data_IF_119482231353
#
_entry.id   IF_119482231353
#
_cell.length_a   1.000
_cell.length_b   1.000
_cell.length_c   1.000
_cell.angle_alpha   90.00
_cell.angle_beta   90.00
_cell.angle_gamma   90.00
#
_symmetry.space_group_name_H-M   'P 1'
#
loop_
_entity.id
_entity.type
_entity.pdbx_description
1 polymer ?
#
# COMPACT_ATOMS: atom_id res chain seq x y z
N UNK A 1 75.22 -67.16 16.83
CA UNK A 1 75.31 -68.48 15.67
C UNK A 1 74.55 -67.20 14.39
N UNK A 2 75.31 -66.59 13.66
CA UNK A 2 75.04 -65.93 12.06
C UNK A 2 73.67 -65.24 11.75
N UNK A 3 73.78 -64.44 10.53
CA UNK A 3 74.29 -63.65 10.09
C UNK A 3 73.99 -62.36 9.42
N UNK A 4 74.64 -61.55 9.15
CA UNK A 4 74.62 -60.42 8.74
C UNK A 4 74.47 -60.61 7.43
N UNK A 5 73.08 -59.61 6.04
CA UNK A 5 73.74 -58.94 4.78
C UNK A 5 73.01 -57.34 4.76
N UNK A 6 73.64 -56.96 4.32
CA UNK A 6 74.16 -55.44 3.90
C UNK A 6 73.69 -55.56 2.53
N UNK A 7 72.71 -54.28 2.22
CA UNK A 7 72.63 -54.25 0.45
C UNK A 7 72.18 -52.85 0.64
N UNK A 8 73.23 -52.02 0.56
CA UNK A 8 72.59 -50.41 -0.18
C UNK A 8 72.18 -50.24 -1.59
N UNK A 9 70.83 -49.61 -1.49
CA UNK A 9 71.11 -48.47 -2.75
C UNK A 9 70.21 -47.56 -3.08
N UNK A 10 70.63 -46.37 -3.19
CA UNK A 10 69.59 -45.49 -4.35
C UNK A 10 68.10 -44.62 -3.64
N UNK A 11 68.34 -43.19 -3.72
CA UNK A 11 67.55 -42.58 -3.32
C UNK A 11 66.51 -42.36 -4.78
N UNK A 12 65.25 -41.60 -3.79
CA UNK A 12 64.38 -40.89 -4.76
C UNK A 12 63.83 -40.06 -4.05
N UNK A 13 63.66 -39.25 -4.00
CA UNK A 13 63.17 -37.41 -3.66
C UNK A 13 61.41 -37.76 -3.76
N UNK A 14 61.15 -37.88 -2.90
CA UNK A 14 59.25 -37.13 -3.16
C UNK A 14 59.13 -36.27 -2.83
N UNK A 15 59.56 -35.15 -3.14
CA UNK A 15 58.73 -33.89 -2.55
C UNK A 15 57.66 -33.87 -2.67
N UNK A 16 56.33 -34.29 -1.73
CA UNK A 16 55.41 -34.11 -1.33
C UNK A 16 54.68 -32.76 -2.20
N UNK A 17 53.80 -32.20 -2.82
CA UNK A 17 53.69 -31.07 -3.42
C UNK A 17 52.06 -31.30 -2.39
N UNK A 18 52.22 -30.55 -0.96
CA UNK A 18 50.53 -30.04 -0.76
C UNK A 18 50.14 -29.26 -1.24
N UNK A 19 49.07 -29.35 -2.24
CA UNK A 19 48.80 -28.21 -2.47
C UNK A 19 47.78 -28.10 -1.49
N UNK A 20 47.41 -26.79 -0.79
CA UNK A 20 47.12 -26.14 -0.33
C UNK A 20 45.73 -25.53 -1.04
N UNK A 21 44.71 -26.39 -0.77
CA UNK A 21 43.12 -26.16 -1.35
C UNK A 21 43.13 -24.92 -0.39
N UNK A 22 42.78 -23.73 -1.05
CA UNK A 22 42.41 -22.31 -0.35
C UNK A 22 40.84 -22.60 -0.74
N UNK A 23 40.45 -23.18 0.75
CA UNK A 23 38.84 -23.11 0.65
C UNK A 23 38.37 -21.36 0.60
N UNK A 24 38.09 -21.00 -0.37
CA UNK A 24 37.18 -19.81 -0.71
C UNK A 24 35.82 -19.91 0.32
N UNK A 25 36.42 -19.66 1.73
CA UNK A 25 35.38 -19.35 2.81
C UNK A 25 34.73 -17.89 2.40
N UNK A 26 33.29 -17.73 2.02
CA UNK A 26 32.30 -16.81 0.95
C UNK A 26 32.78 -15.77 1.98
N UNK A 27 32.96 -14.74 1.69
CA UNK A 27 33.23 -12.98 1.80
C UNK A 27 31.55 -12.78 2.42
N UNK A 28 31.14 -13.31 3.77
CA UNK A 28 29.94 -12.79 3.95
C UNK A 28 29.96 -11.21 4.82
N UNK A 29 29.57 -9.95 4.55
CA UNK A 29 29.88 -8.93 5.12
C UNK A 29 30.76 -7.84 4.80
N UNK A 30 31.27 -7.54 4.35
CA UNK A 30 32.53 -6.68 4.46
C UNK A 30 31.64 -4.79 3.60
N UNK A 31 31.56 -3.75 4.63
CA UNK A 31 30.82 -2.46 4.33
C UNK A 31 31.76 -2.07 3.20
N UNK A 32 30.67 -1.92 1.90
CA UNK A 32 31.27 -0.87 0.81
C UNK A 32 31.48 0.83 0.97
N UNK A 33 32.73 0.88 0.76
CA UNK A 33 33.64 2.21 0.77
C UNK A 33 31.69 2.99 -0.43
N UNK A 34 31.20 4.32 0.36
CA UNK A 34 30.28 4.89 -0.44
C UNK A 34 32.01 6.21 -0.98
N UNK A 35 32.69 6.24 -0.79
CA UNK A 35 33.34 7.71 -1.56
C UNK A 35 34.16 6.42 -2.89
N UNK A 36 33.93 5.46 -2.69
CA UNK A 36 34.78 4.42 -4.03
C UNK A 36 33.79 4.28 -5.29
N UNK A 37 32.29 4.75 -4.93
CA UNK A 37 31.15 4.20 -5.75
C UNK A 37 30.32 5.49 -6.26
N UNK A 38 30.15 5.26 -7.65
CA UNK A 38 30.08 6.45 -8.56
C UNK A 38 28.77 7.62 -8.42
N UNK A 39 27.76 6.30 -7.19
CA UNK A 39 26.32 6.95 -6.51
C UNK A 39 26.94 7.71 -5.42
N UNK A 40 27.73 7.19 -5.34
CA UNK A 40 28.27 8.36 -3.89
C UNK A 40 27.69 7.68 -2.28
N UNK A 41 26.55 6.86 -2.84
CA UNK A 41 25.59 5.68 -1.12
C UNK A 41 25.56 4.77 -1.97
N UNK A 42 25.49 3.88 -0.48
CA UNK A 42 25.88 2.34 -0.95
C UNK A 42 24.69 1.94 0.68
N UNK A 43 24.49 0.89 0.63
CA UNK A 43 23.69 0.45 1.76
C UNK A 43 24.79 -0.03 2.78
N UNK A 44 23.90 0.37 3.66
CA UNK A 44 24.71 -0.95 5.19
C UNK A 44 24.83 -2.56 4.76
N UNK A 45 25.64 -2.90 5.35
CA UNK A 45 26.01 -4.71 5.28
C UNK A 45 25.31 -5.22 6.22
N UNK A 46 24.71 -4.94 7.45
CA UNK A 46 23.98 -5.57 8.58
C UNK A 46 22.94 -4.94 8.63
N UNK A 47 22.79 -3.47 8.54
CA UNK A 47 21.55 -3.07 8.86
C UNK A 47 20.52 -2.38 7.32
N UNK A 48 19.50 -3.05 7.59
CA UNK A 48 18.52 -2.71 5.95
C UNK A 48 18.05 -1.34 5.95
N UNK A 49 17.89 -0.75 7.48
CA UNK A 49 17.15 0.63 7.88
C UNK A 49 18.30 1.71 8.02
N UNK A 50 19.97 1.67 7.41
CA UNK A 50 20.69 2.32 7.25
C UNK A 50 21.87 2.13 6.21
N UNK A 51 22.31 3.66 5.67
CA UNK A 51 23.05 3.23 4.32
C UNK A 51 24.31 4.74 4.54
N UNK A 52 25.13 4.37 3.83
CA UNK A 52 26.08 5.34 4.15
C UNK A 52 26.24 6.81 2.59
N UNK A 53 26.62 7.45 2.81
CA UNK A 53 27.02 8.59 2.14
C UNK A 53 28.36 8.92 2.20
N UNK A 54 28.90 9.76 0.78
CA UNK A 54 30.40 9.88 0.58
C UNK A 54 29.86 11.56 0.96
N UNK A 55 30.26 12.35 2.34
CA UNK A 55 30.31 13.55 2.26
C UNK A 55 31.34 14.14 2.38
N UNK A 56 32.15 15.29 1.69
CA UNK A 56 33.01 15.78 1.45
C UNK A 56 34.22 14.75 1.50
N UNK A 57 34.32 13.90 1.33
CA UNK A 57 35.50 12.43 0.56
C UNK A 57 35.62 11.60 2.00
N UNK A 58 34.58 11.39 3.41
CA UNK A 58 34.47 11.14 4.16
C UNK A 58 33.15 10.24 3.76
N UNK A 59 33.09 9.08 4.82
CA UNK A 59 31.77 8.13 4.90
C UNK A 59 31.25 8.78 5.68
N UNK A 60 29.86 9.17 5.71
CA UNK A 60 29.07 9.37 6.88
C UNK A 60 27.35 8.30 6.91
N UNK A 61 27.08 7.78 7.96
CA UNK A 61 26.53 6.88 8.48
C UNK A 61 24.85 7.60 8.26
N UNK A 62 23.88 7.21 7.95
CA UNK A 62 22.53 7.85 7.42
C UNK A 62 21.28 6.27 8.34
N UNK A 63 20.27 6.97 8.93
CA UNK A 63 19.45 6.16 9.10
C UNK A 63 18.05 6.77 8.40
N UNK A 64 17.40 5.41 7.74
CA UNK A 64 16.04 5.62 7.10
C UNK A 64 15.10 6.17 8.11
N UNK A 65 14.06 6.85 7.55
CA UNK A 65 13.08 7.40 8.38
C UNK A 65 12.48 5.85 9.01
N UNK A 66 11.81 6.32 10.27
CA UNK A 66 11.49 4.95 11.19
C UNK A 66 10.20 4.19 10.56
N UNK A 67 10.41 2.60 10.30
CA UNK A 67 9.42 1.94 9.40
C UNK A 67 9.84 2.28 8.04
N UNK A 68 11.14 2.35 7.48
CA UNK A 68 11.62 2.82 5.94
C UNK A 68 12.83 1.87 6.04
N UNK A 69 12.95 1.27 4.97
CA UNK A 69 14.06 1.02 4.64
C UNK A 69 15.42 1.08 3.69
N UNK A 70 16.43 0.86 3.36
CA UNK A 70 17.13 1.56 1.99
C UNK A 70 16.82 0.70 0.75
N UNK A 71 16.43 1.65 0.04
CA UNK A 71 16.29 1.07 -1.39
C UNK A 71 17.00 1.18 -2.60
N UNK A 72 17.73 2.06 -2.55
CA UNK A 72 18.43 2.71 -3.11
C UNK A 72 18.92 4.37 -3.59
N UNK A 73 19.73 5.23 -3.98
CA UNK A 73 19.50 6.70 -4.16
C UNK A 73 18.36 7.13 -4.73
N UNK A 74 17.76 7.84 -4.38
CA UNK A 74 16.59 8.55 -5.25
C UNK A 74 15.16 7.59 -5.68
N UNK A 75 15.37 6.52 -5.11
CA UNK A 75 14.12 5.35 -5.03
C UNK A 75 13.14 5.34 -3.86
N UNK A 76 12.56 4.99 -4.07
CA UNK A 76 11.43 4.20 -2.83
C UNK A 76 10.26 6.17 -2.46
N UNK A 77 10.01 5.93 -1.16
CA UNK A 77 8.93 6.96 -0.83
C UNK A 77 9.89 8.11 -0.16
N UNK A 78 10.81 8.12 0.23
CA UNK A 78 11.56 9.22 0.62
C UNK A 78 13.13 8.87 0.18
N UNK A 79 13.36 9.70 0.00
CA UNK A 79 15.41 10.00 -0.35
C UNK A 79 16.39 8.58 -0.37
N UNK A 80 15.81 7.45 -1.12
CA UNK A 80 16.97 6.21 -0.66
C UNK A 80 15.91 5.48 0.02
N UNK A 81 14.56 5.52 0.43
CA UNK A 81 14.30 4.84 1.78
C UNK A 81 12.69 3.98 1.11
N UNK A 82 12.36 3.28 1.52
CA UNK A 82 11.06 2.67 1.08
C UNK A 82 10.40 1.35 2.42
N UNK A 83 8.88 1.36 1.81
CA UNK A 83 8.72 0.21 2.48
C UNK A 83 9.24 -1.01 2.71
N UNK A 84 9.17 -1.77 3.70
CA UNK A 84 9.92 -2.70 3.47
C UNK A 84 9.26 -4.01 3.01
N UNK A 85 8.30 -4.36 2.74
CA UNK A 85 7.60 -5.04 1.68
C UNK A 85 7.35 -4.81 0.36
N UNK A 86 7.71 -3.62 -0.04
CA UNK A 86 7.84 -3.32 -1.33
C UNK A 86 9.07 -4.43 -2.25
N UNK A 87 9.63 -4.42 -1.49
CA UNK A 87 10.99 -5.64 -2.13
C UNK A 87 11.67 -6.40 -0.80
N UNK A 88 12.79 -7.69 -0.83
CA UNK A 88 13.45 -8.23 -0.12
C UNK A 88 14.59 -7.21 0.47
N UNK A 89 14.67 -6.14 0.86
CA UNK A 89 15.18 -5.07 0.90
C UNK A 89 15.96 -5.26 2.28
N UNK A 90 15.32 -6.32 2.94
CA UNK A 90 16.59 -7.11 3.80
C UNK A 90 16.44 -8.18 4.07
N UNK A 91 16.95 -9.10 2.85
CA UNK A 91 17.54 -10.24 3.16
C UNK A 91 18.74 -10.62 3.69
N UNK A 92 18.96 -11.23 4.53
CA UNK A 92 19.88 -11.48 5.59
C UNK A 92 20.98 -9.90 6.01
N UNK A 93 19.73 -9.35 6.60
CA UNK A 93 20.06 -8.34 7.20
C UNK A 93 19.50 -8.02 8.50
N UNK A 94 19.30 -7.07 9.35
CA UNK A 94 18.35 -6.75 10.23
C UNK A 94 17.94 -5.50 10.47
N UNK A 95 16.93 -4.88 11.03
CA UNK A 95 16.56 -3.63 11.64
C UNK A 95 17.31 -2.51 12.84
N UNK A 96 18.18 -2.01 12.67
CA UNK A 96 18.66 -1.71 13.48
C UNK A 96 17.58 -0.52 14.95
N UNK A 97 16.78 0.40 14.11
CA UNK A 97 15.35 0.87 14.73
C UNK A 97 14.31 0.00 15.02
N UNK A 98 13.95 0.23 16.26
CA UNK A 98 12.78 -0.20 16.85
C UNK A 98 11.63 0.26 16.30
N UNK A 99 10.91 -0.07 16.30
CA UNK A 99 9.12 0.90 16.05
C UNK A 99 8.86 1.74 16.79
N UNK A 100 8.36 2.73 16.64
CA UNK A 100 8.15 4.38 17.05
C UNK A 100 6.27 4.43 17.08
N UNK A 101 5.81 3.71 17.81
CA UNK A 101 4.49 4.10 18.08
C UNK A 101 3.91 5.65 17.64
N UNK A 102 2.01 5.70 17.30
CA UNK A 102 1.43 7.03 17.35
C UNK A 102 0.34 6.30 17.53
N UNK A 103 -0.63 7.16 17.85
CA UNK A 103 -2.12 7.03 17.44
C UNK A 103 -1.92 5.97 15.63
N UNK A 104 -2.96 5.17 15.88
CA UNK A 104 -3.50 4.21 14.70
C UNK A 104 -1.79 4.00 13.98
N UNK A 105 -0.31 4.43 14.17
CA UNK A 105 0.53 3.81 13.41
C UNK A 105 1.33 2.97 14.13
N UNK A 106 1.84 1.87 13.48
CA UNK A 106 2.85 1.29 14.87
C UNK A 106 3.98 1.61 14.50
N UNK A 107 4.36 2.46 13.32
CA UNK A 107 5.21 2.71 12.55
C UNK A 107 5.27 4.22 12.26
N UNK A 108 6.10 5.41 12.26
CA UNK A 108 6.08 6.64 11.69
C UNK A 108 5.66 6.79 10.52
N UNK A 109 6.27 5.78 9.72
CA UNK A 109 5.85 5.51 8.21
C UNK A 109 5.20 3.78 7.87
N UNK A 110 3.83 4.16 7.44
CA UNK A 110 3.26 2.64 7.12
C UNK A 110 1.90 2.50 6.31
N UNK A 111 1.28 1.43 6.28
CA UNK A 111 -0.26 1.30 5.93
C UNK A 111 -0.68 0.14 7.31
N UNK A 112 -1.42 0.70 7.84
CA UNK A 112 -2.12 -0.14 9.10
C UNK A 112 -3.49 -0.66 8.62
N UNK A 113 -3.97 -1.48 9.25
CA UNK A 113 -5.78 -1.84 9.23
C UNK A 113 -6.03 -0.84 10.48
N UNK A 114 -7.53 -1.15 9.68
CA UNK A 114 -8.39 0.25 10.44
C UNK A 114 -9.33 -0.46 12.21
N UNK A 115 -9.15 -0.29 13.31
CA UNK A 115 -9.57 -0.89 14.24
C UNK A 115 -10.92 -1.94 14.33
N UNK A 116 -11.58 -0.68 13.91
CA UNK A 116 -13.37 -1.45 13.29
C UNK A 116 -13.64 -1.79 12.12
N UNK A 117 -13.08 -1.69 11.16
CA UNK A 117 -13.63 -1.57 9.88
C UNK A 117 -12.05 -2.11 8.69
N UNK A 118 -12.29 -3.25 7.99
CA UNK A 118 -11.87 -4.09 7.11
C UNK A 118 -12.08 -2.94 5.89
N UNK A 119 -12.87 -2.05 5.69
CA UNK A 119 -13.11 -1.20 4.32
C UNK A 119 -12.10 -0.05 4.66
N UNK A 120 -11.61 -0.24 5.71
CA UNK A 120 -10.93 1.30 5.80
C UNK A 120 -9.22 1.29 6.61
N UNK A 121 -8.63 2.03 5.93
CA UNK A 121 -7.43 1.82 6.69
C UNK A 121 -6.45 3.15 6.91
N UNK A 122 -5.30 2.93 7.27
CA UNK A 122 -4.46 4.03 8.12
C UNK A 122 -3.30 4.34 7.09
N UNK A 123 -2.82 5.00 6.81
CA UNK A 123 -1.66 5.86 5.85
C UNK A 123 -1.15 6.72 7.07
N UNK A 124 0.22 5.96 7.24
CA UNK A 124 1.09 6.65 8.67
C UNK A 124 2.55 7.12 7.67
N UNK A 125 2.48 9.22 7.91
CA UNK A 125 3.36 9.45 7.10
C UNK A 125 4.28 10.53 8.26
N UNK A 126 5.14 9.76 8.59
CA UNK A 126 6.21 10.45 9.84
C UNK A 126 4.79 10.66 11.45
N UNK A 127 4.31 9.66 11.76
CA UNK A 127 3.42 9.75 12.83
C UNK A 127 2.04 9.88 12.83
N UNK A 128 1.83 10.66 11.67
CA UNK A 128 0.59 11.37 10.94
C UNK A 128 -0.22 10.32 10.58
N UNK A 129 -1.13 9.82 11.04
CA UNK A 129 -2.42 8.95 10.61
C UNK A 129 -3.42 9.62 9.47
N UNK A 130 -3.34 9.35 8.45
CA UNK A 130 -4.70 9.65 7.34
C UNK A 130 -5.19 8.38 7.10
N UNK A 131 -6.72 8.64 7.22
CA UNK A 131 -7.52 8.00 6.79
C UNK A 131 -7.91 7.55 5.28
N UNK A 132 -7.53 6.22 5.24
CA UNK A 132 -8.41 5.88 3.90
C UNK A 132 -9.28 4.85 3.53
N UNK A 133 -9.95 4.93 2.35
CA UNK A 133 -10.94 4.03 2.14
C UNK A 133 -10.62 3.10 0.73
N UNK A 134 -10.88 1.38 1.23
CA UNK A 134 -10.33 0.78 -0.15
C UNK A 134 -11.80 1.00 -0.88
N UNK A 135 -10.83 1.24 -2.71
CA UNK A 135 -12.46 1.47 -3.12
C UNK A 135 -12.86 0.02 -3.82
N UNK A 136 -14.17 0.12 -4.41
CA UNK A 136 -14.92 -0.81 -5.03
C UNK A 136 -14.94 -2.12 -4.19
N UNK A 137 -15.70 -2.34 -2.98
CA UNK A 137 -15.49 -3.24 -2.23
C UNK A 137 -14.90 -3.62 -1.71
N UNK A 138 -13.33 -3.52 -2.28
CA UNK A 138 -12.16 -4.30 -1.83
C UNK A 138 -11.90 -3.82 0.13
N UNK A 139 -11.41 -4.75 0.72
CA UNK A 139 -10.36 -5.03 2.10
C UNK A 139 -9.23 -4.55 1.93
N UNK A 140 -8.82 -3.99 3.27
CA UNK A 140 -7.30 -3.89 3.29
C UNK A 140 -7.04 -5.55 3.93
N UNK A 141 -5.89 -5.69 3.30
CA UNK A 141 -5.29 -6.83 3.59
C UNK A 141 -3.66 -6.66 4.52
N UNK A 142 -3.41 -6.98 5.40
CA UNK A 142 -2.31 -6.66 6.23
C UNK A 142 -1.41 -7.53 6.00
N UNK A 143 -0.84 -8.40 5.44
CA UNK A 143 -0.33 -8.90 4.95
C UNK A 143 0.95 -8.67 3.42
N UNK A 144 -0.30 -8.45 2.60
CA UNK A 144 0.38 -7.50 1.46
C UNK A 144 0.20 -5.66 1.62
N UNK A 145 -0.30 -5.33 2.98
CA UNK A 145 -0.25 -4.34 3.21
C UNK A 145 -1.35 -3.11 2.12
N UNK A 146 -2.11 -3.40 1.22
CA UNK A 146 -3.14 -2.97 0.53
C UNK A 146 -4.64 -3.48 0.26
N UNK A 147 -5.58 -2.82 -0.30
CA UNK A 147 -6.42 -3.11 -0.85
C UNK A 147 -6.36 -4.36 -1.53
N UNK A 148 -7.03 -5.65 -0.96
CA UNK A 148 -7.40 -6.85 -1.82
C UNK A 148 -8.86 -7.73 -1.67
N UNK A 149 -9.28 -8.56 -2.46
CA UNK A 149 -10.58 -9.44 -2.56
C UNK A 149 -10.65 -9.46 -1.11
N UNK A 150 -12.13 -9.70 -0.85
CA UNK A 150 -12.64 -9.99 0.72
C UNK A 150 -12.16 -11.47 1.04
N UNK A 151 -12.13 -12.48 -0.02
CA UNK A 151 -11.59 -13.63 -0.17
C UNK A 151 -10.06 -13.98 0.40
N UNK A 152 -9.61 -13.05 0.48
CA UNK A 152 -7.78 -12.92 0.40
C UNK A 152 -7.57 -12.69 2.00
N UNK A 153 -8.79 -11.89 2.57
CA UNK A 153 -8.33 -10.84 3.44
C UNK A 153 -9.00 -12.20 5.04
N UNK A 154 -8.25 -12.13 5.69
CA UNK A 154 -8.06 -13.09 6.55
C UNK A 154 -9.40 -12.39 7.72
N UNK A 155 -9.45 -12.87 8.95
CA UNK A 155 -10.32 -12.15 10.18
C UNK A 155 -11.52 -10.71 9.50
N UNK A 156 -11.67 -10.86 8.26
CA UNK A 156 -12.86 -9.95 8.09
C UNK A 156 -14.09 -11.03 7.72
N UNK A 157 -15.11 -10.49 8.95
CA UNK A 157 -16.41 -10.93 8.59
C UNK A 157 -17.36 -10.05 7.80
N UNK A 158 -17.93 -10.73 7.25
CA UNK A 158 -19.22 -9.85 6.41
C UNK A 158 -19.92 -9.09 7.44
N UNK A 159 -20.60 -7.86 6.91
CA UNK A 159 -21.33 -7.58 8.18
C UNK A 159 -22.66 -7.83 7.98
N UNK A 160 -23.47 -8.27 8.95
CA UNK A 160 -24.90 -8.61 9.08
C UNK A 160 -25.75 -7.94 8.01
N UNK A 161 -25.68 -6.48 8.52
CA UNK A 161 -26.67 -6.22 7.26
C UNK A 161 -26.84 -6.33 5.72
N UNK A 162 -25.53 -6.53 5.23
CA UNK A 162 -25.49 -7.41 4.00
C UNK A 162 -25.25 -8.42 3.87
N UNK A 163 -26.11 -9.19 4.21
CA UNK A 163 -25.67 -10.91 4.38
C UNK A 163 -26.74 -11.01 3.16
N UNK A 164 -27.77 -10.84 3.48
CA UNK A 164 -29.07 -10.81 2.16
C UNK A 164 -28.31 -10.67 0.65
N UNK A 165 -27.98 -9.45 0.61
CA UNK A 165 -27.64 -8.61 -0.38
C UNK A 165 -25.87 -7.97 -0.06
N UNK A 166 -24.81 -8.99 -1.28
CA UNK A 166 -24.06 -8.37 -0.71
C UNK A 166 -23.48 -6.80 -1.80
N UNK A 167 -24.38 -6.57 -2.46
CA UNK A 167 -23.81 -5.72 -3.57
C UNK A 167 -25.43 -4.60 -3.43
N UNK A 168 -26.36 -4.94 -2.33
CA UNK A 168 -27.64 -4.38 -2.44
C UNK A 168 -27.56 -3.04 -1.41
N UNK A 169 -28.55 -2.33 -1.70
CA UNK A 169 -29.14 -0.73 -1.05
C UNK A 169 -29.48 -1.90 0.17
N UNK A 170 -29.14 -0.88 1.44
CA UNK A 170 -30.12 -1.27 2.47
C UNK A 170 -30.59 0.40 3.39
N UNK A 171 -31.78 0.27 3.31
CA UNK A 171 -32.05 1.54 4.38
C UNK A 171 -31.75 2.16 5.72
N UNK A 172 -31.50 3.28 5.72
CA UNK A 172 -30.79 3.78 7.17
C UNK A 172 -31.84 4.29 8.08
N UNK A 173 -32.07 3.76 9.31
CA UNK A 173 -33.19 4.09 9.83
C UNK A 173 -34.38 5.39 9.42
N UNK A 174 -34.70 6.26 9.55
CA UNK A 174 -35.09 7.25 9.21
C UNK A 174 -34.63 8.35 8.08
N UNK A 175 -33.56 7.93 8.57
CA UNK A 175 -33.03 8.92 6.98
C UNK A 175 -33.34 9.31 5.80
N UNK A 176 -33.81 10.08 4.93
CA UNK A 176 -34.41 9.91 3.98
C UNK A 176 -33.33 10.69 2.83
N UNK A 177 -32.07 11.01 2.77
CA UNK A 177 -31.50 11.23 1.70
C UNK A 177 -30.13 10.30 2.85
N UNK A 178 -30.00 9.14 2.84
CA UNK A 178 -28.70 8.44 3.54
C UNK A 178 -29.18 6.89 3.67
N UNK A 179 -28.06 6.14 3.28
CA UNK A 179 -28.46 4.66 2.66
C UNK A 179 -27.22 3.97 2.75
N UNK A 180 -27.42 2.60 3.08
CA UNK A 180 -25.90 1.75 3.59
C UNK A 180 -26.02 1.26 1.88
N UNK A 181 -24.94 1.32 0.96
CA UNK A 181 -24.46 0.42 -0.22
C UNK A 181 -23.79 -0.83 0.43
N UNK A 182 -24.22 -2.15 0.24
CA UNK A 182 -23.17 -3.20 0.33
C UNK A 182 -22.16 -3.23 -0.80
N UNK A 183 -21.19 -3.45 -0.57
CA UNK A 183 -19.85 -3.72 -1.28
C UNK A 183 -19.25 -5.13 -0.86
N UNK A 184 -19.44 -6.24 -1.73
CA UNK A 184 -18.91 -7.55 -1.47
C UNK A 184 -19.05 -7.64 0.18
N UNK A 185 -20.33 -7.55 0.94
CA UNK A 185 -20.77 -7.78 1.95
C UNK A 185 -20.54 -6.98 3.00
N UNK A 186 -20.12 -5.61 2.86
CA UNK A 186 -19.56 -4.43 3.76
C UNK A 186 -20.35 -2.64 3.23
N UNK A 187 -20.95 -2.61 4.41
CA UNK A 187 -21.92 -1.41 4.27
C UNK A 187 -21.24 -0.11 3.85
N UNK A 188 -21.30 0.66 3.17
CA UNK A 188 -20.82 1.98 2.86
C UNK A 188 -21.96 2.76 2.97
N UNK A 189 -21.70 4.24 3.42
CA UNK A 189 -22.82 5.39 3.84
C UNK A 189 -22.75 5.78 2.67
N UNK A 190 -23.92 5.81 2.06
CA UNK A 190 -24.07 6.58 1.15
C UNK A 190 -25.31 7.99 1.45
N UNK A 191 -24.91 9.10 0.21
CA UNK A 191 -26.19 9.96 0.53
C UNK A 191 -26.36 9.63 -0.72
N UNK A 192 -27.92 10.00 -1.22
CA UNK A 192 -28.73 10.35 -2.72
C UNK A 192 -28.02 11.78 -3.16
N UNK A 193 -27.90 11.22 -4.47
CA UNK A 193 -27.35 12.67 -5.21
C UNK A 193 -28.53 13.69 -5.14
N UNK A 194 -28.00 14.95 -5.15
CA UNK A 194 -29.24 15.95 -5.51
C UNK A 194 -30.08 15.82 -4.02
N UNK A 195 -31.30 16.57 -4.19
CA UNK A 195 -32.22 16.74 -3.34
C UNK A 195 -33.05 15.49 -3.48
N UNK A 196 -32.52 14.20 -3.89
CA UNK A 196 -33.30 13.10 -3.89
C UNK A 196 -33.49 12.43 -2.69
N UNK A 197 -34.09 11.53 -2.63
CA UNK A 197 -34.77 10.68 -1.34
C UNK A 197 -34.85 8.98 -1.44
N UNK A 198 -34.10 8.75 -0.80
CA UNK A 198 -33.73 7.05 -0.36
C UNK A 198 -35.55 6.45 -0.61
N UNK A 199 -36.13 5.73 -1.44
CA UNK A 199 -37.18 4.86 -1.16
C UNK A 199 -36.84 3.79 -0.66
N UNK A 200 -37.37 3.01 0.25
CA UNK A 200 -37.18 1.95 1.29
C UNK A 200 -37.62 0.70 0.11
N UNK A 201 -38.82 0.98 -0.40
CA UNK A 201 -39.99 0.11 -1.16
C UNK A 201 -38.99 -0.23 -2.74
N UNK A 202 -38.05 0.59 -3.40
CA UNK A 202 -37.38 -0.01 -4.84
C UNK A 202 -36.00 0.34 -4.39
N UNK A 203 -35.65 0.34 -3.21
CA UNK A 203 -33.98 0.39 -2.74
C UNK A 203 -33.33 1.63 -3.36
N UNK A 204 -33.76 2.59 -3.80
CA UNK A 204 -32.97 3.76 -4.64
C UNK A 204 -33.40 5.07 -4.69
N UNK A 205 -32.22 5.68 -4.76
CA UNK A 205 -32.65 7.32 -5.00
C UNK A 205 -33.64 7.32 -5.54
N UNK A 206 -35.20 8.33 -5.33
CA UNK A 206 -35.88 8.69 -6.54
C UNK A 206 -36.67 10.40 -5.62
N UNK A 207 -37.31 10.97 -7.05
CA UNK A 207 -37.51 12.29 -6.29
C UNK A 207 -38.85 12.34 -5.84
N UNK A 208 -38.93 12.90 -4.34
CA UNK A 208 -39.70 13.47 -3.37
C UNK A 208 -40.84 14.35 -4.29
N UNK A 209 -41.98 13.92 -3.26
CA UNK A 209 -42.31 13.15 -2.05
C UNK A 209 -42.48 11.67 -2.53
N UNK A 210 -42.11 10.64 -1.62
CA UNK A 210 -42.07 9.74 -1.13
C UNK A 210 -43.20 9.17 0.48
N UNK A 211 -43.86 8.05 0.55
CA UNK A 211 -44.56 7.89 1.36
C UNK A 211 -43.97 8.08 2.73
N UNK A 212 -42.65 7.90 2.85
CA UNK A 212 -41.68 8.13 4.08
C UNK A 212 -41.14 9.24 4.54
N UNK A 213 -40.77 10.06 3.07
CA UNK A 213 -39.93 11.34 3.16
C UNK A 213 -40.82 12.48 2.47
N UNK A 214 -40.83 13.13 3.24
CA UNK A 214 -41.43 14.81 2.91
C UNK A 214 -40.64 15.82 2.78
N UNK A 215 -40.18 16.37 1.80
CA UNK A 215 -39.57 17.69 1.73
C UNK A 215 -40.12 19.09 2.34
N UNK A 216 -39.39 19.93 3.37
CA UNK A 216 -40.68 21.22 3.64
C UNK A 216 -40.60 22.04 2.12
N UNK A 217 -42.15 22.07 1.40
CA UNK A 217 -41.90 22.78 0.05
C UNK A 217 -41.96 24.16 0.99
N UNK A 218 -40.42 24.73 0.63
CA UNK A 218 -41.11 26.52 0.56
C UNK A 218 -42.39 26.76 -0.39
N UNK A 219 -43.38 27.65 0.12
CA UNK A 219 -44.12 28.28 -0.61
C UNK A 219 -43.61 29.21 -1.93
N UNK A 220 -44.07 28.75 -3.06
CA UNK A 220 -43.70 29.64 -3.97
C UNK A 220 -44.20 31.15 -3.63
N UNK A 221 -43.24 32.22 -3.82
CA UNK A 221 -43.88 33.64 -4.16
C UNK A 221 -44.66 34.17 -4.12
N UNK A 222 -45.84 34.37 -4.00
CA UNK A 222 -47.39 34.71 -4.90
C UNK A 222 -46.87 35.85 -5.90
N UNK A 223 -47.63 35.54 -6.90
CA UNK A 223 -47.69 36.64 -8.60
C UNK A 223 -47.97 38.16 -7.82
N UNK A 224 -47.40 38.75 -8.38
CA UNK A 224 -47.46 40.44 -7.79
C UNK A 224 -47.12 40.87 -6.57
N UNK A 225 -46.23 41.91 -7.10
CA UNK A 225 -46.20 43.19 -8.03
C UNK A 225 -45.08 43.82 -8.12
N UNK A 226 -45.35 43.99 -9.86
CA UNK A 226 -44.40 45.11 -10.86
C UNK A 226 -43.69 46.35 -9.60
N UNK A 227 -41.99 45.70 -9.53
CA UNK A 227 -41.46 47.24 -8.78
C UNK A 227 -41.03 47.69 -9.83
N UNK A 228 -41.01 48.73 -10.69
CA UNK A 228 -40.38 49.43 -11.34
C UNK A 228 -38.69 50.07 -10.78
N UNK A 229 -38.24 49.70 -11.70
CA UNK A 229 -36.78 49.65 -11.29
C UNK A 229 -36.30 51.07 -10.71
N UNK A 230 -35.12 50.71 -10.22
CA UNK A 230 -34.02 51.71 -10.14
C UNK A 230 -32.66 51.72 -9.69
N UNK A 231 -31.78 51.89 -11.04
CA UNK A 231 -30.11 51.57 -10.87
C UNK A 231 -29.38 50.38 -10.88
N UNK A 232 -29.45 49.59 -11.38
CA UNK A 232 -28.05 48.97 -11.73
C UNK A 232 -26.84 49.65 -11.92
N UNK A 233 -26.39 50.22 -10.55
CA UNK A 233 -24.73 50.13 -10.48
C UNK A 233 -24.17 48.63 -10.75
N UNK A 234 -23.01 48.93 -11.70
CA UNK A 234 -21.91 47.54 -11.57
C UNK A 234 -21.34 47.48 -10.45
N UNK A 235 -21.35 47.53 -9.57
CA UNK A 235 -20.70 46.45 -8.39
C UNK A 235 -19.30 45.36 -9.32
N UNK A 236 -18.04 46.47 -9.61
CA UNK A 236 -16.54 45.58 -9.99
C UNK A 236 -16.17 44.58 -8.82
N UNK A 237 -16.11 43.44 -9.06
CA UNK A 237 -15.24 42.68 -8.23
C UNK A 237 -14.19 43.28 -8.04
N UNK A 238 -13.46 43.60 -6.56
CA UNK A 238 -11.95 43.77 -6.22
C UNK A 238 -11.00 43.29 -7.12
N UNK A 239 -10.28 43.68 -7.66
CA UNK A 239 -8.84 43.25 -8.67
C UNK A 239 -7.99 42.80 -7.33
N UNK A 240 -7.38 41.37 -7.41
CA UNK A 240 -6.38 40.97 -7.13
C UNK A 240 -4.99 42.06 -6.62
N UNK A 241 -4.95 42.56 -5.62
CA UNK A 241 -3.34 43.37 -5.28
C UNK A 241 -2.52 42.25 -5.58
N UNK A 242 -1.55 42.71 -6.44
CA UNK A 242 -0.61 41.91 -6.93
C UNK A 242 0.50 42.59 -6.42
N UNK A 243 1.24 41.67 -4.98
CA UNK A 243 2.05 42.06 -3.96
C UNK A 243 3.20 40.80 -3.91
N UNK A 244 4.05 41.51 -4.74
CA UNK A 244 5.60 40.60 -4.81
C UNK A 244 6.21 40.60 -3.46
N UNK A 245 5.93 39.33 -2.79
CA UNK A 245 7.27 39.27 -1.36
C UNK A 245 7.84 37.63 -1.75
N UNK A 246 9.74 38.15 -2.06
CA UNK A 246 10.21 36.46 -1.81
C UNK A 246 10.17 36.47 -0.72
N UNK A 247 9.80 34.48 -0.87
CA UNK A 247 10.01 33.66 0.53
C UNK A 247 9.17 32.37 -0.18
N UNK A 248 10.70 31.51 -0.58
CA UNK A 248 11.30 30.85 0.58
C UNK A 248 10.73 29.23 0.14
N UNK A 249 11.92 28.17 -0.29
CA UNK A 249 11.23 26.82 -0.24
C UNK A 249 11.02 26.17 0.88
N UNK A 250 9.60 26.31 0.79
CA UNK A 250 9.17 25.21 2.36
C UNK A 250 8.00 24.14 1.46
N UNK A 251 8.42 22.81 1.96
CA UNK A 251 7.97 21.49 1.42
C UNK A 251 6.80 21.56 1.13
N UNK A 252 6.15 20.34 -0.28
CA UNK A 252 5.49 20.36 -0.61
C UNK A 252 3.91 19.96 -0.29
N UNK A 253 2.76 20.19 -0.01
CA UNK A 253 1.71 19.84 0.62
C UNK A 253 1.49 18.64 0.74
N UNK A 254 0.68 17.89 1.75
CA UNK A 254 0.18 16.92 2.01
C UNK A 254 -0.80 15.97 1.26
N UNK A 255 -1.26 16.76 0.50
CA UNK A 255 -2.20 16.53 -1.01
C UNK A 255 -1.44 16.04 -1.81
N UNK A 256 -0.04 16.49 -2.45
CA UNK A 256 0.67 15.98 -3.59
C UNK A 256 1.05 14.50 -3.37
N UNK A 257 1.72 14.23 -2.33
CA UNK A 257 1.89 12.86 -1.75
C UNK A 257 0.83 11.99 -1.74
N UNK A 258 -0.26 12.62 -1.22
CA UNK A 258 -1.51 11.76 -0.99
C UNK A 258 -2.19 11.40 -2.52
N UNK A 259 -1.88 12.38 -3.74
CA UNK A 259 -2.18 11.79 -4.96
C UNK A 259 -0.90 11.09 -5.53
N UNK A 260 0.17 11.00 -5.17
CA UNK A 260 1.03 9.94 -6.12
C UNK A 260 0.88 8.59 -5.14
N UNK A 261 0.38 8.32 -3.68
CA UNK A 261 0.53 7.38 -3.55
C UNK A 261 -0.48 6.69 -3.95
N UNK A 262 -1.52 7.37 -4.08
CA UNK A 262 -3.43 6.69 -5.28
C UNK A 262 -3.15 6.14 -6.14
N UNK A 263 -2.45 7.15 -7.09
CA UNK A 263 -1.36 6.43 -8.29
C UNK A 263 -0.81 5.37 -8.00
N UNK A 264 0.19 5.42 -7.18
CA UNK A 264 0.95 4.09 -7.30
C UNK A 264 0.17 2.86 -6.95
N UNK A 265 -0.97 2.75 -5.86
CA UNK A 265 -2.05 1.91 -5.55
C UNK A 265 -2.38 1.52 -6.68
N UNK A 266 -3.36 2.73 -7.43
CA UNK A 266 -4.26 2.35 -8.86
C UNK A 266 -3.17 1.28 -9.56
N UNK A 267 -1.96 1.99 -9.66
CA UNK A 267 -0.83 0.64 -10.57
C UNK A 267 -0.58 -0.04 -10.15
N UNK A 268 -0.45 -1.04 -8.88
CA UNK A 268 -0.64 -1.71 -7.99
C UNK A 268 -1.17 -2.92 -8.16
N UNK A 269 -2.70 -2.40 -8.18
CA UNK A 269 -3.96 -2.95 -8.32
C UNK A 269 -4.68 -3.40 -9.78
N UNK A 270 -4.19 -2.38 -10.92
CA UNK A 270 -3.91 -3.03 -12.34
C UNK A 270 -3.08 -3.78 -12.88
N UNK A 271 -1.89 -3.62 -11.90
CA UNK A 271 -0.77 -5.04 -12.15
C UNK A 271 -1.19 -5.91 -12.09
N UNK A 272 -1.89 -6.19 -10.66
CA UNK A 272 -2.31 -7.47 -10.34
C UNK A 272 -3.28 -8.08 -11.08
N UNK A 273 -4.19 -7.08 -11.39
CA UNK A 273 -5.22 -7.75 -12.85
C UNK A 273 -4.84 -8.09 -13.77
N UNK A 274 -3.87 -7.42 -14.15
CA UNK A 274 -3.03 -7.99 -15.27
C UNK A 274 -2.40 -9.08 -15.61
N UNK A 275 -1.77 -9.26 -14.32
CA UNK A 275 -1.26 -11.01 -13.74
C UNK A 275 -2.07 -11.93 -13.57
N UNK A 276 -3.46 -11.89 -13.12
CA UNK A 276 -4.32 -12.36 -13.41
C UNK A 276 -4.95 -13.19 -14.84
N UNK A 277 -4.96 -12.63 -15.83
CA UNK A 277 -5.37 -12.50 -17.34
C UNK A 277 -4.29 -13.44 -17.59
N UNK A 278 -3.06 -13.70 -17.38
CA UNK A 278 -2.10 -14.45 -18.53
C UNK A 278 -1.91 -16.01 -17.83
N UNK A 279 -3.30 -16.55 -17.80
CA UNK A 279 -3.32 -18.16 -17.71
C UNK A 279 -2.65 -18.07 -19.19
N UNK A 280 -0.82 -19.38 -18.63
CA UNK A 280 0.07 -19.95 -19.68
C UNK A 280 -0.72 -21.08 -20.45
N UNK A 281 -1.23 -21.05 -21.56
CA UNK A 281 -1.89 -21.73 -22.78
C UNK A 281 -1.86 -23.04 -22.20
N UNK A 282 -3.30 -23.47 -21.83
CA UNK A 282 -2.99 -25.10 -20.96
C UNK A 282 -3.06 -25.91 -22.56
N UNK A 283 -1.76 -27.17 -22.82
CA UNK A 283 -1.66 -28.13 -23.59
C UNK A 283 -2.95 -28.74 -23.73
N UNK A 284 -3.55 -29.00 -24.80
CA UNK A 284 -4.62 -29.60 -25.51
C UNK A 284 -4.29 -31.36 -24.73
N UNK A 285 -5.34 -31.22 -24.45
CA UNK A 285 -5.84 -32.46 -23.83
C UNK A 285 -6.70 -33.35 -25.20
N UNK A 286 -6.00 -34.39 -25.26
CA UNK A 286 -6.14 -35.78 -26.05
C UNK A 286 -7.49 -36.65 -26.27
N UNK A 287 -8.29 -36.25 -27.12
CA UNK A 287 -9.81 -36.65 -27.10
C UNK A 287 -9.48 -38.02 -26.96
N UNK A 288 -10.41 -38.55 -25.80
CA UNK A 288 -11.07 -39.36 -25.08
C UNK A 288 -10.69 -39.65 -23.41
N UNK A 289 -10.02 -38.41 -22.94
CA UNK A 289 -10.11 -38.63 -21.60
C UNK A 289 -11.51 -38.48 -20.99
N UNK A 290 -11.47 -38.89 -19.49
CA UNK A 290 -13.15 -38.93 -18.62
C UNK A 290 -12.61 -38.71 -17.45
N UNK A 291 -13.37 -37.84 -17.15
CA UNK A 291 -12.86 -37.25 -15.42
C UNK A 291 -13.20 -38.27 -14.50
N UNK A 292 -12.03 -38.30 -13.76
CA UNK A 292 -12.14 -39.08 -12.51
C UNK A 292 -13.07 -38.57 -11.42
N UNK A 293 -14.08 -39.33 -10.56
CA UNK A 293 -14.83 -38.47 -9.72
C UNK A 293 -14.24 -37.77 -8.29
N UNK A 294 -14.18 -36.99 -8.21
CA UNK A 294 -13.72 -36.16 -6.93
C UNK A 294 -14.25 -36.77 -6.01
N UNK A 295 -13.20 -37.68 -5.16
CA UNK A 295 -13.35 -37.83 -3.39
C UNK A 295 -14.01 -37.33 -2.42
N UNK A 296 -15.29 -37.40 -2.15
CA UNK A 296 -15.93 -36.37 -1.11
C UNK A 296 -14.68 -36.96 0.07
N UNK A 297 -13.65 -36.08 0.82
CA UNK A 297 -13.51 -36.30 2.36
C UNK A 297 -14.54 -36.20 3.40
N UNK A 298 -14.70 -37.08 3.90
CA UNK A 298 -15.60 -36.86 4.95
C UNK A 298 -14.77 -35.95 6.10
N UNK A 299 -15.79 -35.35 6.90
CA UNK A 299 -15.44 -34.33 8.17
C UNK A 299 -15.08 -35.51 9.31
N UNK A 300 -14.12 -35.10 9.85
CA UNK A 300 -13.87 -35.39 11.40
C UNK A 300 -13.64 -34.17 12.06
#
# INVERSE_FOLDING_TARGET
MATAINVLRLAASLLALTSTVSGQQGQKNQQEDPCKVKNRVVADASYCDRYWECVNGQPELYDCPNGLVYAGKNRGVTEGCDYPWRANYCEDKTQANGPIGREHCDWLYGIFGHETSCTRYWTCWNGTATEQLCIGGLLYNENTHSCDWPENVDGCQKHPLCNDDANGNVPLGKSCNRYWQCQGGYPRLQRCPAMLVFDRRSLRCVVPPTEDCEVPTTPAPAPGEEDDGEQNLPVQPPKPINGRQQQNYQQPPPQQQQNQQQQQQQQQSQQQYRRSEDLPNLPNLPQGAIPIPVRARARN
#
